data_IF_638313589780
#
_entry.id   IF_638313589780
#
_cell.length_a   1.000
_cell.length_b   1.000
_cell.length_c   1.000
_cell.angle_alpha   90.00
_cell.angle_beta   90.00
_cell.angle_gamma   90.00
#
_symmetry.space_group_name_H-M   'P 1'
#
loop_
_entity.id
_entity.type
_entity.pdbx_description
1 polymer ?
#
# COMPACT_ATOMS: atom_id res chain seq x y z
N UNK A 1 -16.05 -14.17 10.05
CA UNK A 1 -15.99 -14.10 8.67
C UNK A 1 -16.97 -13.02 8.24
N UNK A 2 -16.48 -11.93 7.86
CA UNK A 2 -17.15 -11.08 7.42
C UNK A 2 -17.92 -10.94 6.33
N UNK A 3 -18.81 -10.88 5.91
CA UNK A 3 -19.36 -11.19 4.66
C UNK A 3 -19.61 -9.41 4.05
N UNK A 4 -19.63 -9.36 2.82
CA UNK A 4 -19.60 -8.28 2.20
C UNK A 4 -20.31 -6.91 2.66
N UNK A 5 -21.50 -7.49 2.93
CA UNK A 5 -22.51 -6.69 3.68
C UNK A 5 -22.17 -5.88 4.87
N UNK A 6 -21.60 -6.49 5.93
CA UNK A 6 -20.91 -6.55 6.76
C UNK A 6 -20.02 -5.20 6.81
N UNK A 7 -18.50 -5.86 6.04
CA UNK A 7 -17.69 -4.81 5.17
C UNK A 7 -18.11 -3.18 5.15
N UNK A 8 -19.46 -3.32 4.19
CA UNK A 8 -19.45 -2.12 3.33
C UNK A 8 -20.48 -1.59 4.81
N UNK A 9 -21.29 -2.14 5.84
CA UNK A 9 -21.41 -1.30 7.00
C UNK A 9 -20.18 -0.59 7.68
N UNK A 10 -19.56 -1.20 7.95
CA UNK A 10 -18.21 -0.64 8.44
C UNK A 10 -17.30 0.17 7.65
N UNK A 11 -17.27 0.07 6.32
CA UNK A 11 -17.31 1.02 6.22
C UNK A 11 -17.46 2.36 5.77
N UNK A 12 -19.13 2.11 5.83
CA UNK A 12 -20.15 3.91 6.16
C UNK A 12 -19.89 4.08 7.42
N UNK A 13 -19.28 3.38 8.47
CA UNK A 13 -19.14 4.07 9.71
C UNK A 13 -17.80 4.86 9.74
N UNK A 14 -16.94 4.47 8.80
CA UNK A 14 -15.15 5.48 8.95
C UNK A 14 -15.38 6.66 9.35
N UNK A 15 -14.50 7.17 9.62
CA UNK A 15 -14.45 8.96 10.09
C UNK A 15 -13.27 9.55 8.76
N UNK A 16 -13.70 8.44 7.79
CA UNK A 16 -12.93 9.23 6.85
C UNK A 16 -13.27 9.23 5.19
N UNK A 17 -12.85 10.13 4.31
CA UNK A 17 -13.56 9.83 3.04
C UNK A 17 -12.63 8.64 2.33
N UNK A 18 -14.13 7.57 2.00
CA UNK A 18 -13.82 6.18 1.46
C UNK A 18 -14.41 6.13 0.13
N UNK A 19 -13.82 5.69 -0.49
CA UNK A 19 -14.13 5.81 -2.28
C UNK A 19 -13.81 4.30 -2.58
N UNK A 20 -15.09 3.75 -3.26
CA UNK A 20 -14.98 2.25 -3.66
C UNK A 20 -14.63 2.37 -5.49
N UNK A 21 -13.89 1.77 -5.60
CA UNK A 21 -13.52 1.32 -7.20
C UNK A 21 -14.37 -0.03 -7.49
N UNK A 22 -15.19 -0.31 -8.59
CA UNK A 22 -16.08 -0.92 -8.95
C UNK A 22 -14.91 -2.72 -9.28
N UNK A 23 -15.41 -2.96 -8.88
CA UNK A 23 -15.22 -4.67 -9.55
C UNK A 23 -16.52 -5.46 -10.06
N UNK A 24 -15.62 -6.81 -10.91
CA UNK A 24 -16.16 -7.82 -11.27
C UNK A 24 -16.05 -8.56 -10.23
N UNK A 25 -17.12 -9.48 -9.59
CA UNK A 25 -17.08 -10.85 -8.88
C UNK A 25 -16.27 -11.70 -9.55
N UNK A 26 -16.24 -12.17 -10.98
CA UNK A 26 -15.79 -13.19 -11.55
C UNK A 26 -14.32 -12.84 -11.48
N UNK A 27 -13.75 -12.22 -11.92
CA UNK A 27 -12.63 -11.81 -12.01
C UNK A 27 -11.88 -11.71 -10.80
N UNK A 28 -12.40 -10.99 -9.37
CA UNK A 28 -11.60 -10.81 -8.07
C UNK A 28 -11.84 -12.86 -7.45
N UNK A 29 -12.94 -13.06 -8.11
CA UNK A 29 -12.44 -14.89 -7.19
C UNK A 29 -11.76 -15.32 -8.44
N UNK A 30 -11.41 -14.98 -9.51
CA UNK A 30 -10.33 -15.52 -10.12
C UNK A 30 -8.89 -15.36 -10.10
N UNK A 31 -8.93 -14.07 -9.59
CA UNK A 31 -7.61 -13.86 -8.87
C UNK A 31 -7.20 -13.96 -6.83
N UNK A 32 -8.23 -14.11 -6.89
CA UNK A 32 -8.36 -14.78 -5.33
C UNK A 32 -7.69 -16.27 -5.67
N UNK A 33 -8.40 -17.09 -6.43
CA UNK A 33 -8.09 -18.26 -6.42
C UNK A 33 -6.39 -18.82 -7.15
N UNK A 34 -6.30 -17.57 -7.79
CA UNK A 34 -4.97 -17.61 -8.82
C UNK A 34 -3.83 -17.07 -7.50
N UNK A 35 -3.66 -16.44 -6.88
CA UNK A 35 -3.21 -16.13 -5.66
C UNK A 35 -3.05 -16.63 -4.22
N UNK A 36 -3.78 -17.97 -4.36
CA UNK A 36 -4.02 -18.63 -3.01
C UNK A 36 -4.82 -18.01 -1.98
N UNK A 37 -5.45 -16.97 -2.03
CA UNK A 37 -5.92 -16.07 -1.11
C UNK A 37 -7.26 -16.91 -0.56
N UNK A 38 -7.19 -16.90 1.09
CA UNK A 38 -8.25 -17.73 1.49
C UNK A 38 -9.62 -17.97 1.10
N UNK A 39 -10.41 -18.40 0.72
CA UNK A 39 -12.16 -18.31 0.86
C UNK A 39 -12.39 -17.39 2.47
N UNK A 40 -13.21 -16.92 2.44
CA UNK A 40 -14.23 -16.50 3.48
C UNK A 40 -13.15 -15.06 4.41
N UNK A 41 -12.02 -14.98 3.92
CA UNK A 41 -11.05 -14.38 4.68
C UNK A 41 -11.47 -12.45 3.75
N UNK A 42 -11.02 -11.76 5.09
CA UNK A 42 -11.67 -10.27 4.63
C UNK A 42 -10.91 -9.99 3.59
N UNK A 43 -9.80 -10.26 3.02
CA UNK A 43 -8.64 -10.16 1.68
C UNK A 43 -10.01 -10.67 0.61
N UNK A 44 -10.04 -12.04 0.99
CA UNK A 44 -10.98 -12.57 -0.45
C UNK A 44 -12.52 -11.70 -0.77
N UNK A 45 -13.29 -11.24 0.78
CA UNK A 45 -14.67 -10.55 0.29
C UNK A 45 -13.68 -8.97 -0.38
N UNK A 46 -13.05 -8.44 -0.19
CA UNK A 46 -12.50 -7.15 -0.76
C UNK A 46 -12.61 -7.30 -2.03
N UNK A 47 -11.32 -7.94 -2.34
CA UNK A 47 -10.84 -8.28 -3.65
C UNK A 47 -12.17 -9.37 -4.80
N UNK A 48 -12.98 -9.45 -4.16
CA UNK A 48 -14.08 -10.13 -5.12
C UNK A 48 -14.80 -9.15 -5.27
N UNK A 49 -15.49 -8.17 -4.37
CA UNK A 49 -16.15 -7.05 -4.48
C UNK A 49 -15.81 -5.67 -5.13
N UNK A 50 -14.65 -5.33 -5.00
CA UNK A 50 -14.08 -3.98 -5.62
C UNK A 50 -12.52 -3.99 -6.29
N UNK A 51 -12.37 -3.05 -7.44
CA UNK A 51 -11.16 -2.73 -7.58
C UNK A 51 -10.39 -2.25 -7.05
N UNK A 52 -10.34 -1.99 -5.86
CA UNK A 52 -9.82 -1.24 -4.10
C UNK A 52 -11.01 0.09 -3.86
N UNK A 53 -9.97 -0.01 -2.93
CA UNK A 53 -11.01 1.00 -1.55
C UNK A 53 -9.50 2.41 -1.43
N UNK A 54 -10.30 3.41 -1.92
CA UNK A 54 -8.82 4.59 -2.11
C UNK A 54 -9.91 5.63 -0.15
N UNK A 55 -8.62 5.57 0.76
CA UNK A 55 -9.33 6.20 1.91
C UNK A 55 -8.17 7.39 2.15
N UNK A 56 -9.35 8.42 2.13
CA UNK A 56 -8.38 10.14 2.43
C UNK A 56 -7.59 10.74 0.90
N UNK A 57 -7.89 9.91 -0.22
CA UNK A 57 -7.63 10.14 -1.17
C UNK A 57 -6.07 9.42 -1.07
N UNK A 58 -5.62 8.91 0.14
CA UNK A 58 -4.17 8.95 0.67
C UNK A 58 -3.68 7.28 0.68
N UNK A 59 -4.54 6.38 1.06
CA UNK A 59 -4.68 4.86 1.12
C UNK A 59 -5.41 4.54 0.72
N UNK A 60 -4.52 3.68 -0.14
CA UNK A 60 -5.15 2.24 -1.50
C UNK A 60 -4.50 1.12 -0.96
N UNK A 61 -6.09 0.29 -0.30
CA UNK A 61 -5.84 -0.98 -0.40
C UNK A 61 -6.66 -1.59 -1.83
N UNK A 62 -5.79 -2.65 -1.95
CA UNK A 62 -5.66 -3.20 -3.44
C UNK A 62 -7.06 -4.13 -3.41
N UNK A 63 -7.82 -4.51 -4.20
CA UNK A 63 -8.94 -5.21 -4.48
C UNK A 63 -8.58 -5.90 -5.90
N UNK A 64 -9.42 -5.69 -7.18
CA UNK A 64 -9.43 -6.67 -8.42
C UNK A 64 -8.47 -5.61 -9.29
N UNK A 65 -7.14 -6.37 -9.61
CA UNK A 65 -6.29 -6.02 -10.96
C UNK A 65 -6.84 -5.26 -12.07
N UNK A 66 -6.81 -4.08 -12.10
CA UNK A 66 -6.82 -3.24 -13.30
C UNK A 66 -5.71 -2.09 -13.72
N UNK A 67 -5.86 -2.08 -15.41
CA UNK A 67 -4.42 -1.12 -15.94
C UNK A 67 -3.35 -1.01 -15.02
N UNK A 68 -2.67 -2.76 -14.88
CA UNK A 68 -1.99 -2.82 -14.18
C UNK A 68 -1.30 -2.24 -12.49
N UNK A 69 -2.24 -2.16 -11.97
CA UNK A 69 -2.56 -2.03 -10.70
C UNK A 69 -3.36 -2.69 -9.55
N UNK A 70 -3.07 -3.01 -9.05
CA UNK A 70 -3.74 -3.98 -7.85
C UNK A 70 -3.38 -5.32 -7.60
N UNK A 71 -4.66 -6.40 -6.86
CA UNK A 71 -3.59 -7.58 -6.13
C UNK A 71 -2.56 -8.33 -6.84
N UNK A 72 -3.11 -9.08 -8.04
CA UNK A 72 -2.45 -9.89 -8.86
C UNK A 72 -1.09 -9.24 -9.34
N UNK A 73 -1.14 -7.92 -9.74
CA UNK A 73 -0.31 -6.52 -10.12
C UNK A 73 1.26 -7.38 -9.18
N UNK A 74 1.01 -6.63 -7.86
CA UNK A 74 1.86 -6.57 -7.46
C UNK A 74 2.55 -8.06 -6.27
N UNK A 75 1.54 -9.12 -6.83
CA UNK A 75 1.76 -10.30 -6.15
C UNK A 75 2.08 -10.70 -7.36
N UNK A 76 1.90 -10.96 -8.26
CA UNK A 76 2.95 -11.89 -9.71
C UNK A 76 3.09 -11.54 -10.44
N UNK A 77 3.06 -10.18 -10.99
CA UNK A 77 3.68 -9.28 -12.06
C UNK A 77 5.36 -8.81 -11.49
N UNK A 78 4.49 -7.68 -11.08
CA UNK A 78 5.45 -6.72 -10.29
C UNK A 78 6.82 -7.50 -8.77
N UNK A 79 5.75 -8.23 -8.19
CA UNK A 79 6.08 -9.01 -6.96
C UNK A 79 6.90 -9.67 -6.72
N UNK A 80 8.02 -10.08 -8.36
CA UNK A 80 9.11 -11.24 -8.60
C UNK A 80 9.95 -10.81 -8.44
N UNK A 81 10.05 -9.40 -7.51
CA UNK A 81 11.63 -8.44 -7.35
C UNK A 81 12.33 -9.45 -6.35
N UNK A 82 13.24 -9.01 -5.20
CA UNK A 82 14.15 -9.42 -4.09
C UNK A 82 13.59 -8.86 -2.74
N UNK A 83 12.85 -7.49 -3.55
CA UNK A 83 12.69 -6.87 -2.30
C UNK A 83 11.31 -6.91 -1.83
N UNK A 84 10.27 -7.84 -2.39
CA UNK A 84 9.03 -8.25 -1.59
C UNK A 84 9.45 -9.43 -1.73
N UNK A 85 9.77 -10.03 -1.55
CA UNK A 85 10.42 -12.25 -1.56
C UNK A 85 9.46 -12.26 -0.18
N UNK A 86 8.77 -12.91 -0.48
CA UNK A 86 8.13 -13.67 1.12
C UNK A 86 7.31 -12.81 1.81
N UNK A 87 6.84 -11.38 1.24
CA UNK A 87 5.44 -10.30 1.37
C UNK A 87 4.94 -10.90 0.33
N UNK A 88 3.11 -10.32 0.58
CA UNK A 88 2.16 -10.45 -0.03
C UNK A 88 1.09 -9.04 0.23
N UNK A 89 2.22 -7.79 -0.74
CA UNK A 89 1.32 -6.42 -0.99
C UNK A 89 -0.17 -6.65 -0.76
N UNK A 90 -0.57 -5.64 -0.22
CA UNK A 90 -2.37 -5.73 0.23
C UNK A 90 -2.81 -4.03 -0.14
N UNK A 91 -1.91 -3.17 0.23
CA UNK A 91 -1.84 -1.90 -0.30
C UNK A 91 -1.12 -0.97 -0.31
N UNK A 92 -0.88 0.25 -0.73
CA UNK A 92 0.27 1.69 -0.86
C UNK A 92 -0.83 2.51 -0.44
N UNK A 93 0.51 3.87 -0.01
CA UNK A 93 -0.27 5.16 -0.17
C UNK A 93 0.49 5.84 -1.25
N UNK A 94 0.71 7.04 -1.52
CA UNK A 94 0.58 7.98 -2.76
C UNK A 94 1.97 8.34 -2.77
N UNK A 95 2.52 8.18 -1.52
CA UNK A 95 4.11 8.45 -1.81
C UNK A 95 5.20 7.76 -1.92
N UNK A 96 4.29 6.30 -2.11
CA UNK A 96 5.52 5.11 -2.31
C UNK A 96 5.38 4.51 -1.65
N UNK A 97 4.97 4.04 -0.82
CA UNK A 97 5.01 3.18 0.57
C UNK A 97 4.08 1.88 0.69
N UNK A 98 4.28 1.16 0.65
CA UNK A 98 3.73 0.08 0.38
C UNK A 98 3.23 -0.89 1.70
N UNK A 99 1.83 -1.79 1.81
CA UNK A 99 1.61 -2.78 2.74
C UNK A 99 1.95 -4.33 2.60
N UNK A 100 2.21 -5.01 3.34
CA UNK A 100 2.51 -6.01 2.94
C UNK A 100 2.68 -6.67 4.07
N UNK A 101 1.81 -8.15 3.69
CA UNK A 101 1.34 -9.37 4.58
C UNK A 101 2.78 -9.62 4.73
N UNK A 102 3.58 -10.23 5.87
CA UNK A 102 4.80 -10.86 5.84
C UNK A 102 3.85 -12.87 5.60
N UNK A 103 4.63 -13.37 4.85
CA UNK A 103 4.09 -14.77 4.80
C UNK A 103 5.70 -15.09 5.42
N UNK A 104 6.92 -15.01 4.71
CA UNK A 104 7.76 -15.44 5.25
C UNK A 104 9.36 -15.06 5.19
N UNK A 105 9.02 -13.52 4.88
CA UNK A 105 10.36 -12.79 4.86
C UNK A 105 11.18 -12.56 5.98
N UNK A 106 9.88 -12.10 7.17
CA UNK A 106 10.68 -11.82 8.61
C UNK A 106 10.48 -13.16 9.37
N UNK A 107 11.34 -13.58 9.96
CA UNK A 107 11.07 -14.65 11.12
C UNK A 107 9.46 -14.76 11.96
N UNK A 108 9.98 -12.70 12.34
CA UNK A 108 8.94 -12.76 13.98
C UNK A 108 7.50 -11.96 13.09
N UNK A 109 6.59 -11.80 13.93
CA UNK A 109 5.61 -11.31 13.18
C UNK A 109 5.30 -11.74 11.70
N UNK A 110 4.53 -13.06 12.16
CA UNK A 110 4.27 -14.13 10.84
C UNK A 110 2.56 -13.70 10.87
N UNK A 111 2.72 -13.34 9.36
CA UNK A 111 0.80 -12.58 8.78
C UNK A 111 0.66 -11.36 9.49
N UNK A 112 1.64 -10.34 9.94
CA UNK A 112 1.65 -9.32 10.14
C UNK A 112 1.60 -8.04 8.87
N UNK A 113 1.13 -6.93 9.29
CA UNK A 113 1.61 -6.08 8.11
C UNK A 113 2.90 -5.49 8.34
N UNK A 114 3.60 -5.18 7.61
CA UNK A 114 5.05 -4.52 7.43
C UNK A 114 4.62 -3.43 6.23
N UNK A 115 5.26 -2.26 6.78
CA UNK A 115 5.19 -0.75 5.77
C UNK A 115 6.43 -0.95 5.15
N UNK A 116 6.52 -0.74 3.90
CA UNK A 116 7.98 -0.33 3.22
C UNK A 116 7.45 1.19 3.06
N UNK A 117 8.44 2.31 4.23
CA UNK A 117 8.40 3.47 4.30
C UNK A 117 9.45 4.34 3.65
N UNK A 118 8.59 5.35 2.81
CA UNK A 118 9.37 5.67 1.95
C UNK A 118 10.21 6.99 2.36
N UNK A 119 10.19 7.31 3.71
CA UNK A 119 11.20 8.60 4.10
C UNK A 119 12.65 7.36 4.76
N UNK A 120 12.07 6.06 5.21
CA UNK A 120 13.23 5.20 5.80
C UNK A 120 13.85 4.74 4.60
N UNK A 121 13.51 3.80 3.66
CA UNK A 121 13.47 2.73 2.67
C UNK A 121 13.20 1.35 3.10
N UNK A 122 13.33 1.60 4.53
CA UNK A 122 12.98 0.21 4.97
C UNK A 122 11.67 -0.45 5.21
N UNK A 123 11.88 -1.94 5.39
CA UNK A 123 10.69 -2.43 5.72
C UNK A 123 10.15 -2.72 7.40
N UNK A 124 8.76 -2.18 7.99
CA UNK A 124 8.63 -1.27 9.61
C UNK A 124 7.45 -2.77 9.93
N UNK A 125 7.19 -2.94 10.97
CA UNK A 125 6.40 -4.17 11.46
C UNK A 125 5.59 -3.24 11.74
N UNK A 126 4.15 -3.56 11.93
CA UNK A 126 3.01 -1.96 12.21
C UNK A 126 2.18 -2.97 13.23
N UNK A 127 2.93 -4.02 13.55
CA UNK A 127 2.24 -5.23 14.51
C UNK A 127 0.49 -5.26 14.54
N UNK A 128 0.23 -5.61 13.52
CA UNK A 128 -1.02 -5.44 12.79
C UNK A 128 -1.62 -6.61 12.06
N UNK A 129 -2.66 -7.38 12.35
CA UNK A 129 -2.97 -8.53 11.14
C UNK A 129 -3.38 -7.35 10.10
N UNK A 130 -3.99 -8.05 9.08
CA UNK A 130 -4.66 -7.29 7.98
C UNK A 130 -6.58 -6.78 8.36
N UNK A 131 -6.81 -7.39 9.03
CA UNK A 131 -8.17 -6.94 9.85
C UNK A 131 -7.96 -5.55 11.03
N UNK A 132 -6.76 -5.95 11.55
CA UNK A 132 -6.77 -4.82 12.35
C UNK A 132 -6.06 -3.65 11.64
N UNK A 133 -5.05 -3.47 10.54
CA UNK A 133 -4.88 -2.43 9.42
C UNK A 133 -5.96 -2.20 8.84
N UNK A 134 -7.02 -2.83 8.00
CA UNK A 134 -8.29 -2.28 7.62
C UNK A 134 -9.08 -1.52 8.67
N UNK A 135 -9.35 -1.81 9.76
CA UNK A 135 -9.39 -1.10 10.52
C UNK A 135 -8.62 0.26 11.14
N UNK A 136 -7.82 0.18 11.40
CA UNK A 136 -6.80 1.36 11.52
C UNK A 136 -7.07 2.11 10.19
N UNK A 137 -6.51 1.63 8.58
CA UNK A 137 -7.13 2.90 7.59
C UNK A 137 -8.22 3.66 7.63
N UNK A 138 -9.52 3.22 8.58
CA UNK A 138 -11.12 3.47 8.32
C UNK A 138 -11.18 4.41 9.32
N UNK A 139 -10.62 4.33 10.60
CA UNK A 139 -11.19 4.55 12.11
C UNK A 139 -9.92 5.09 12.56
N UNK A 140 -8.70 4.73 12.48
CA UNK A 140 -7.48 5.27 13.43
C UNK A 140 -6.71 6.39 12.98
N UNK A 141 -5.57 6.54 13.64
CA UNK A 141 -4.88 8.33 13.40
C UNK A 141 -3.92 8.27 12.53
N UNK A 142 -4.79 7.85 11.25
CA UNK A 142 -3.36 7.79 10.09
C UNK A 142 -3.17 9.58 9.71
N UNK A 143 -3.76 10.65 10.58
CA UNK A 143 -2.72 11.96 10.69
C UNK A 143 -1.40 12.04 11.40
N UNK A 144 -1.69 11.16 12.38
CA UNK A 144 -0.21 11.58 12.82
C UNK A 144 0.73 10.14 12.35
N UNK A 145 0.49 9.26 11.69
CA UNK A 145 0.95 7.82 11.15
C UNK A 145 1.48 9.18 10.05
N UNK A 146 1.12 9.49 9.45
CA UNK A 146 1.77 9.99 7.84
C UNK A 146 2.14 11.64 8.45
N UNK A 147 1.93 12.29 9.42
CA UNK A 147 2.64 13.26 9.98
C UNK A 147 3.44 13.88 9.46
N UNK A 148 5.28 13.36 8.76
CA UNK A 148 6.14 13.46 8.32
C UNK A 148 5.88 13.94 7.07
N UNK A 149 5.16 13.42 6.47
CA UNK A 149 4.70 12.79 4.96
C UNK A 149 3.62 13.51 4.73
N UNK A 150 2.96 14.42 5.46
CA UNK A 150 2.09 15.47 4.75
C UNK A 150 2.27 17.12 4.84
N UNK A 151 2.25 17.44 3.58
CA UNK A 151 2.67 18.77 3.37
C UNK A 151 0.95 19.82 3.36
N UNK A 152 1.43 21.20 3.59
CA UNK A 152 0.41 22.38 3.67
C UNK A 152 -0.20 22.04 1.88
N UNK A 153 -1.59 21.45 2.06
CA UNK A 153 -2.11 21.31 0.86
C UNK A 153 -2.47 19.89 0.07
N UNK A 154 -1.69 19.07 1.25
CA UNK A 154 -1.57 17.92 0.50
C UNK A 154 -3.09 16.86 0.39
N UNK A 155 -4.08 17.33 0.77
CA UNK A 155 -5.56 17.09 0.41
C UNK A 155 -5.78 17.62 -1.07
N UNK A 156 -5.55 18.51 -1.45
CA UNK A 156 -5.55 19.17 -2.96
C UNK A 156 -4.80 17.97 -3.93
N UNK A 157 -3.63 17.87 -3.42
CA UNK A 157 -2.75 17.08 -4.21
C UNK A 157 -3.00 15.87 -4.43
N UNK A 158 -3.40 15.26 -3.63
CA UNK A 158 -3.69 13.93 -3.71
C UNK A 158 -5.00 13.74 -4.39
N UNK A 159 -6.28 13.90 -4.38
CA UNK A 159 -7.42 14.24 -5.45
C UNK A 159 -6.88 13.94 -6.49
N UNK A 160 -5.91 14.66 -7.36
CA UNK A 160 -5.31 14.80 -8.73
C UNK A 160 -4.33 13.64 -8.73
N UNK A 161 -4.61 12.70 -8.26
CA UNK A 161 -3.24 11.46 -8.24
C UNK A 161 -4.59 10.33 -8.56
N UNK A 162 -4.10 9.31 -9.46
CA UNK A 162 -5.19 8.60 -10.22
C UNK A 162 -4.68 7.22 -9.88
N UNK A 163 -5.06 6.50 -9.30
CA UNK A 163 -5.18 5.52 -8.63
C UNK A 163 -3.95 4.61 -9.02
N UNK A 164 -3.42 4.41 -10.52
CA UNK A 164 -2.17 4.01 -10.77
C UNK A 164 -1.10 4.97 -10.65
N UNK A 165 -0.99 6.14 -9.79
CA UNK A 165 0.06 7.38 -9.86
C UNK A 165 0.40 7.44 -8.69
N UNK A 166 1.66 7.88 -8.05
CA UNK A 166 2.46 8.16 -7.28
C UNK A 166 2.57 9.98 -6.98
N UNK A 167 3.27 10.48 -5.98
CA UNK A 167 3.80 11.79 -5.68
C UNK A 167 4.98 11.16 -5.53
N UNK A 168 6.04 11.68 -6.26
CA UNK A 168 7.23 11.96 -6.14
C UNK A 168 7.96 12.92 -5.35
N UNK A 169 8.46 13.33 -4.47
CA UNK A 169 8.67 14.28 -3.48
C UNK A 169 10.36 14.18 -4.25
N UNK A 170 10.67 15.13 -4.16
CA UNK A 170 12.57 15.87 -4.56
C UNK A 170 12.10 17.00 -3.71
N UNK A 171 13.69 17.35 -2.78
CA UNK A 171 14.47 16.17 -2.58
C UNK A 171 13.49 15.10 -1.50
N UNK A 172 14.12 14.05 -1.92
CA UNK A 172 13.30 12.57 -1.38
C UNK A 172 12.78 12.92 0.05
N UNK A 173 11.78 11.52 0.58
CA UNK A 173 12.01 11.83 1.73
C UNK A 173 12.85 11.13 2.81
N UNK A 174 13.55 10.48 2.25
CA UNK A 174 14.40 9.41 3.01
C UNK A 174 15.78 10.58 3.19
N UNK A 175 15.87 12.08 2.66
CA UNK A 175 16.91 12.76 2.32
C UNK A 175 17.08 13.69 2.89
N UNK A 176 18.15 14.14 4.02
CA UNK A 176 18.32 14.82 5.11
C UNK A 176 17.46 16.79 4.75
N UNK A 177 17.87 16.41 3.53
CA UNK A 177 17.42 18.08 2.91
C UNK A 177 15.96 18.24 2.74
N UNK A 178 15.20 17.15 2.60
CA UNK A 178 13.88 17.51 2.28
C UNK A 178 13.18 17.90 3.82
N UNK A 179 12.44 19.07 3.15
CA UNK A 179 11.67 20.14 3.80
C UNK A 179 10.30 19.54 3.05
N UNK A 180 9.23 18.86 3.48
CA UNK A 180 8.28 18.77 2.93
C UNK A 180 7.48 19.78 2.22
N UNK A 181 6.96 20.64 2.88
CA UNK A 181 6.68 21.82 2.55
C UNK A 181 7.13 22.33 1.27
N UNK A 182 8.53 22.66 1.63
CA UNK A 182 9.31 23.22 -0.13
C UNK A 182 9.53 22.53 -0.77
N UNK A 183 9.16 21.33 -1.19
CA UNK A 183 9.76 19.69 -1.97
C UNK A 183 8.80 20.14 -2.97
N UNK A 184 9.76 19.60 -4.15
CA UNK A 184 8.76 19.47 -5.54
C UNK A 184 8.07 18.21 -5.35
N UNK A 185 7.05 18.43 -6.38
CA UNK A 185 6.14 17.22 -6.14
C UNK A 185 5.39 16.96 -7.12
N UNK A 186 5.30 15.59 -8.02
CA UNK A 186 5.07 15.27 -9.31
C UNK A 186 4.28 14.14 -9.38
N UNK A 187 3.67 13.80 -9.96
CA UNK A 187 2.02 12.45 -10.52
C UNK A 187 3.09 12.15 -11.15
N UNK A 188 3.61 10.94 -10.83
CA UNK A 188 4.14 9.62 -11.44
C UNK A 188 3.45 8.46 -11.88
N UNK A 189 3.45 7.44 -12.40
CA UNK A 189 2.96 6.11 -12.53
C UNK A 189 4.17 5.33 -10.78
N UNK A 190 3.12 5.04 -10.54
CA UNK A 190 3.40 4.03 -9.16
C UNK A 190 4.10 3.40 -9.06
N UNK A 191 4.59 2.43 -10.50
CA UNK A 191 5.20 1.47 -10.17
C UNK A 191 6.94 2.14 -10.51
N UNK A 192 7.08 3.35 -11.02
CA UNK A 192 7.96 3.96 -11.35
C UNK A 192 8.41 4.01 -9.97
N UNK A 193 7.47 4.88 -9.00
CA UNK A 193 7.91 5.53 -7.88
C UNK A 193 8.41 3.99 -7.50
N UNK A 194 7.71 3.12 -7.10
CA UNK A 194 8.09 2.10 -6.53
C UNK A 194 9.81 1.53 -6.44
N UNK A 195 9.75 1.41 -8.05
CA UNK A 195 10.96 0.28 -9.06
C UNK A 195 11.96 1.83 -8.12
N UNK A 196 11.83 3.01 -8.21
CA UNK A 196 12.79 4.35 -8.00
C UNK A 196 13.18 3.84 -6.58
N UNK A 197 12.04 3.68 -5.57
CA UNK A 197 12.18 3.63 -4.05
C UNK A 197 13.12 2.25 -3.62
N UNK A 198 13.19 1.39 -4.53
CA UNK A 198 13.83 -0.01 -4.12
C UNK A 198 14.98 0.28 -4.96
N UNK A 199 15.30 0.97 -6.01
CA UNK A 199 16.45 1.31 -6.26
C UNK A 199 17.54 1.91 -5.80
N UNK A 200 17.27 2.81 -5.06
CA UNK A 200 17.68 4.24 -3.95
C UNK A 200 17.84 3.50 -2.34
N UNK A 201 17.30 2.33 -2.15
CA UNK A 201 17.27 1.31 -0.90
C UNK A 201 18.74 0.74 -1.33
N UNK A 202 18.47 -0.39 -2.47
CA UNK A 202 19.65 -0.61 -2.90
C UNK A 202 20.93 0.28 -3.02
N UNK A 203 20.92 1.36 -3.07
CA UNK A 203 21.90 2.43 -3.64
C UNK A 203 22.52 2.77 -2.37
N UNK A 204 21.66 2.77 -1.00
CA UNK A 204 21.86 3.26 0.35
C UNK A 204 22.64 2.05 0.92
N UNK A 205 22.21 0.87 0.77
CA UNK A 205 22.58 -0.14 1.83
C UNK A 205 23.17 -1.21 0.90
N UNK A 206 23.44 -1.35 -0.29
CA UNK A 206 24.51 -2.34 -0.92
C UNK A 206 25.74 -2.17 -0.67
N UNK A 207 26.46 -0.89 0.29
CA UNK A 207 27.98 -0.78 0.96
C UNK A 207 27.68 -1.83 2.00
N UNK A 208 26.95 -1.89 2.71
CA UNK A 208 26.61 -3.48 3.88
C UNK A 208 26.82 -4.71 3.74
N UNK A 209 27.22 -4.73 2.52
CA UNK A 209 27.05 -6.62 2.29
C UNK A 209 27.85 -7.40 1.70
N UNK A 210 28.91 -6.28 1.27
CA UNK A 210 29.68 -7.11 0.51
C UNK A 210 31.17 -7.04 1.67
N UNK A 211 31.42 -6.79 2.74
CA UNK A 211 31.87 -7.11 3.61
C UNK A 211 32.23 -7.93 4.94
N UNK A 212 31.42 -8.95 4.50
CA UNK A 212 30.95 -10.78 4.89
C UNK A 212 31.70 -12.02 4.12
#
# INVERSE_FOLDING_TARGET
MANWQEIMTFIGESNRDVKLLEGDEKTGREECFDLNIPEKSLLYEIVCNTGGIVIDDWIRIFGQTKDNIGISHYNKEFGASHEMTGLFVVASDIVGGLFAININRFEDEANSIWYFAPDTLEWECLEMKYSEFFSWALQGNIDEFYETMRWNGWKKDAKEVGFDQGILIYPFLWANECIIDNADKKAVPFDELVALNFENEKRLFEDIYDEK
#
